data_IF_691853479984
#
_entry.id   IF_691853479984
#
_cell.length_a   1.000
_cell.length_b   1.000
_cell.length_c   1.000
_cell.angle_alpha   90.00
_cell.angle_beta   90.00
_cell.angle_gamma   90.00
#
_symmetry.space_group_name_H-M   'P 1'
#
loop_
_entity.id
_entity.type
_entity.pdbx_description
1 polymer ?
#
# COMPACT_ATOMS: atom_id res chain seq x y z
N UNK A 1 8.88 9.27 -13.65
CA UNK A 1 9.35 9.73 -13.10
C UNK A 1 9.60 9.67 -12.46
N UNK A 2 9.80 9.61 -12.61
CA UNK A 2 10.67 8.92 -12.25
C UNK A 2 10.95 9.52 -11.90
N UNK A 3 11.20 9.76 -11.26
CA UNK A 3 11.11 9.53 -10.72
C UNK A 3 12.25 10.05 -10.00
N UNK A 4 12.59 10.06 -10.01
CA UNK A 4 13.60 10.65 -9.43
C UNK A 4 13.87 11.04 -8.45
N UNK A 5 13.59 10.87 -8.40
CA UNK A 5 13.04 11.25 -7.50
C UNK A 5 14.35 11.11 -6.28
N UNK A 6 14.47 10.21 -6.29
CA UNK A 6 15.74 9.57 -5.01
C UNK A 6 16.47 9.71 -5.42
N UNK A 7 17.57 10.50 -5.54
CA UNK A 7 18.80 10.72 -5.81
C UNK A 7 19.72 9.57 -5.69
N UNK A 8 20.82 8.99 -6.43
CA UNK A 8 21.12 7.77 -6.25
C UNK A 8 22.54 7.54 -4.92
N UNK A 9 22.40 7.03 -4.59
CA UNK A 9 23.53 6.46 -3.56
C UNK A 9 23.81 7.87 -2.44
N UNK A 10 24.80 8.72 -2.54
CA UNK A 10 24.99 9.41 -1.40
C UNK A 10 23.82 10.33 -0.96
N UNK A 11 23.12 10.66 -1.64
CA UNK A 11 21.91 11.39 -1.15
C UNK A 11 21.11 11.24 -0.22
N UNK A 12 20.97 9.88 -0.73
CA UNK A 12 19.25 8.73 0.11
C UNK A 12 20.12 8.65 0.93
N UNK A 13 20.86 7.46 1.06
CA UNK A 13 22.03 7.69 2.49
C UNK A 13 21.50 9.10 3.45
N UNK A 14 22.25 10.01 3.30
CA UNK A 14 21.97 11.04 3.61
C UNK A 14 20.95 11.81 4.06
N UNK A 15 19.71 11.21 3.08
CA UNK A 15 18.12 11.70 3.84
C UNK A 15 18.17 10.55 5.09
N UNK A 16 18.78 8.98 4.89
CA UNK A 16 17.96 8.31 5.43
C UNK A 16 18.18 8.69 6.97
N UNK A 17 19.33 9.49 6.99
CA UNK A 17 19.40 9.75 8.57
C UNK A 17 18.85 10.56 9.29
N UNK A 18 18.26 11.66 8.57
CA UNK A 18 17.30 12.51 9.27
C UNK A 18 15.98 11.62 9.42
N UNK A 19 15.42 11.60 11.03
CA UNK A 19 14.85 11.13 11.68
C UNK A 19 13.09 11.42 11.08
N UNK A 20 13.11 12.54 10.79
CA UNK A 20 12.07 12.95 10.30
C UNK A 20 11.97 12.18 8.98
N UNK A 21 12.66 12.63 7.95
CA UNK A 21 12.51 12.02 6.52
C UNK A 21 11.97 10.53 7.02
N UNK A 22 13.45 9.80 7.24
CA UNK A 22 12.86 8.73 7.26
C UNK A 22 11.85 7.65 7.87
N UNK A 23 10.95 8.72 9.38
CA UNK A 23 9.58 7.88 9.70
C UNK A 23 8.73 8.46 8.40
N UNK A 24 8.64 9.58 7.20
CA UNK A 24 7.67 9.80 6.41
C UNK A 24 7.94 9.07 5.28
N UNK A 25 9.46 8.46 5.24
CA UNK A 25 9.67 7.43 3.94
C UNK A 25 9.27 5.98 4.39
N UNK A 26 9.08 5.71 5.50
CA UNK A 26 8.99 4.44 5.91
C UNK A 26 6.92 4.46 5.92
N UNK A 27 6.47 5.62 6.04
CA UNK A 27 5.28 5.75 6.22
C UNK A 27 4.67 5.61 4.75
N UNK A 28 5.26 6.14 3.86
CA UNK A 28 4.56 6.00 2.89
C UNK A 28 5.34 4.48 1.98
N UNK A 29 6.22 3.50 2.62
CA UNK A 29 5.99 2.39 2.08
C UNK A 29 5.18 1.56 2.39
N UNK A 30 5.00 1.83 3.34
CA UNK A 30 3.62 0.94 3.75
C UNK A 30 2.29 1.19 3.12
N UNK A 31 2.52 2.35 2.66
CA UNK A 31 1.02 2.71 1.96
C UNK A 31 1.19 2.24 0.98
N UNK A 32 2.03 2.33 -0.03
CA UNK A 32 2.58 1.46 -0.98
C UNK A 32 2.56 -0.04 -1.27
N UNK A 33 2.90 -0.78 0.03
CA UNK A 33 3.11 -1.92 0.09
C UNK A 33 1.54 -2.36 -0.15
N UNK A 34 0.97 -2.03 0.93
CA UNK A 34 -0.88 -2.09 0.73
C UNK A 34 -1.14 -1.69 -0.46
N UNK A 35 -1.26 -0.87 -1.38
CA UNK A 35 -1.67 -0.85 -2.61
C UNK A 35 -0.94 -1.90 -3.42
N UNK A 36 0.04 -2.17 -3.30
CA UNK A 36 0.13 -3.12 -4.00
C UNK A 36 -0.18 -4.64 -3.75
N UNK A 37 -0.49 -4.72 -2.66
CA UNK A 37 -1.07 -5.80 -2.43
C UNK A 37 -2.98 -6.00 -2.82
N UNK A 38 -3.25 -4.88 -3.47
CA UNK A 38 -4.75 -4.72 -3.16
C UNK A 38 -4.74 -5.11 -5.50
N UNK A 39 -3.73 -4.41 -5.72
CA UNK A 39 -3.56 -4.83 -7.20
C UNK A 39 -2.92 -6.00 -7.30
N UNK A 40 -2.28 -6.87 -6.28
CA UNK A 40 -2.29 -7.95 -6.39
C UNK A 40 -2.94 -8.97 -6.42
N UNK A 41 -4.31 -8.90 -5.27
CA UNK A 41 -5.57 -9.89 -5.51
C UNK A 41 -5.74 -9.73 -6.40
N UNK A 42 -6.28 -8.18 -7.04
CA UNK A 42 -7.03 -7.82 -7.88
C UNK A 42 -6.74 -8.59 -9.38
N UNK A 43 -5.26 -8.36 -9.39
CA UNK A 43 -4.71 -9.30 -10.69
C UNK A 43 -5.05 -10.67 -10.59
N UNK A 44 -4.65 -11.25 -9.60
CA UNK A 44 -4.94 -12.53 -8.98
C UNK A 44 -6.56 -13.33 -9.33
N UNK A 45 -7.26 -12.21 -8.89
CA UNK A 45 -8.51 -12.38 -9.70
C UNK A 45 -9.12 -12.32 -11.13
N UNK A 46 -8.39 -11.94 -11.78
CA UNK A 46 -8.36 -11.57 -13.28
C UNK A 46 -9.49 -10.37 -13.38
N UNK A 47 -9.49 -9.62 -12.64
CA UNK A 47 -10.63 -8.62 -12.60
C UNK A 47 -10.28 -7.26 -12.63
N UNK A 48 -10.77 -6.44 -13.42
CA UNK A 48 -10.65 -5.12 -13.82
C UNK A 48 -10.68 -4.28 -12.06
N UNK A 49 -10.52 -3.04 -12.41
CA UNK A 49 -11.02 -2.09 -11.62
C UNK A 49 -12.51 -1.96 -11.50
N UNK A 50 -12.86 -1.90 -12.68
CA UNK A 50 -14.31 -1.51 -12.78
C UNK A 50 -14.92 -2.56 -12.00
N UNK A 51 -14.43 -3.92 -12.53
CA UNK A 51 -15.14 -5.15 -11.96
C UNK A 51 -15.31 -5.40 -10.61
N UNK A 52 -14.12 -5.07 -9.94
CA UNK A 52 -14.17 -4.82 -8.35
C UNK A 52 -14.70 -3.60 -7.86
N UNK A 53 -14.85 -2.75 -7.97
CA UNK A 53 -16.17 -1.26 -8.09
C UNK A 53 -17.18 -2.22 -7.75
N UNK A 54 -17.87 -3.35 -8.76
CA UNK A 54 -19.13 -3.47 -8.82
C UNK A 54 -19.95 -4.18 -7.91
N UNK A 55 -18.17 -5.33 -8.08
CA UNK A 55 -18.80 -6.35 -6.82
C UNK A 55 -18.67 -5.70 -5.35
N UNK A 56 -18.06 -4.30 -4.95
CA UNK A 56 -17.95 -4.02 -3.84
C UNK A 56 -19.09 -2.60 -3.55
N UNK A 57 -19.61 -2.70 -4.73
CA UNK A 57 -21.28 -1.60 -4.71
C UNK A 57 -20.67 -0.29 -4.82
N UNK A 58 -19.55 0.08 -5.41
CA UNK A 58 -19.42 1.18 -5.58
C UNK A 58 -18.44 1.74 -6.91
N UNK A 59 -17.44 2.52 -6.74
CA UNK A 59 -17.07 3.08 -8.45
C UNK A 59 -15.76 2.72 -8.36
N UNK A 60 -15.26 2.81 -10.03
CA UNK A 60 -14.22 2.57 -10.34
C UNK A 60 -13.10 3.33 -9.86
N UNK A 61 -13.58 4.93 -10.02
CA UNK A 61 -12.63 5.92 -9.05
C UNK A 61 -12.55 5.63 -7.66
N UNK A 62 -13.21 5.23 -6.84
CA UNK A 62 -12.93 4.78 -5.29
C UNK A 62 -11.80 3.87 -5.17
N UNK A 63 -12.37 2.72 -6.50
CA UNK A 63 -11.51 1.29 -6.65
C UNK A 63 -9.50 2.20 -6.79
N UNK A 64 -9.77 2.78 -8.16
CA UNK A 64 -8.42 3.33 -8.67
C UNK A 64 -7.79 4.56 -7.29
N UNK A 65 -8.81 5.04 -6.49
CA UNK A 65 -8.13 5.68 -5.01
C UNK A 65 -7.47 4.67 -4.28
N UNK A 66 -8.19 3.63 -3.70
CA UNK A 66 -7.53 2.78 -3.09
C UNK A 66 -6.20 2.07 -3.39
N UNK A 67 -6.46 1.47 -4.92
CA UNK A 67 -5.14 1.42 -5.38
C UNK A 67 -3.94 2.18 -5.64
N UNK A 68 -3.92 3.75 -4.91
CA UNK A 68 -2.67 4.51 -5.52
C UNK A 68 -2.25 4.62 -3.96
N UNK A 69 -2.12 4.07 -3.18
CA UNK A 69 -1.35 4.17 -2.33
C UNK A 69 -1.69 6.11 -1.21
N UNK A 70 -2.69 6.90 -1.51
CA UNK A 70 -2.91 7.75 -1.31
C UNK A 70 -3.60 7.52 0.02
N UNK A 71 -4.62 6.65 -0.18
CA UNK A 71 -5.60 6.72 0.97
C UNK A 71 -5.25 5.44 1.58
N UNK A 72 -5.36 5.67 3.04
CA UNK A 72 -5.46 4.31 3.89
C UNK A 72 -7.15 4.19 4.30
N UNK A 73 -7.22 2.85 3.63
CA UNK A 73 -8.50 2.51 4.03
C UNK A 73 -9.29 1.50 5.44
N UNK A 74 -10.23 1.72 5.85
CA UNK A 74 -10.72 0.92 6.96
C UNK A 74 -10.70 -0.51 6.67
N UNK A 75 -10.61 -1.20 7.66
CA UNK A 75 -10.72 -2.78 7.28
C UNK A 75 -11.95 -3.02 7.26
N UNK A 76 -12.74 -2.40 7.23
CA UNK A 76 -14.52 -2.95 6.44
C UNK A 76 -14.62 -2.91 4.82
N UNK A 77 -13.32 -1.68 4.40
CA UNK A 77 -13.16 -1.76 2.94
C UNK A 77 -12.33 -2.69 2.51
N UNK A 78 -11.32 -2.79 3.16
CA UNK A 78 -10.46 -4.09 2.86
C UNK A 78 -11.40 -4.80 2.89
N UNK A 79 -11.94 -5.75 4.04
CA UNK A 79 -12.84 -6.99 3.99
C UNK A 79 -13.61 -6.72 2.74
N UNK A 80 -14.34 -5.73 2.27
CA UNK A 80 -15.06 -6.05 0.96
C UNK A 80 -14.23 -5.98 0.01
N UNK A 81 -12.78 -5.07 -0.04
CA UNK A 81 -12.12 -5.16 -1.24
C UNK A 81 -12.02 -6.89 -1.33
N UNK A 82 -11.66 -7.66 -0.41
CA UNK A 82 -11.01 -9.43 0.08
C UNK A 82 -12.06 -9.94 -0.96
N UNK A 83 -13.77 -9.51 -0.31
CA UNK A 83 -14.47 -10.22 -0.52
C UNK A 83 -14.63 -10.34 -2.59
N UNK A 84 -15.03 -9.08 -2.59
CA UNK A 84 -14.74 -8.63 -4.01
C UNK A 84 -13.80 -9.33 -4.90
N UNK A 85 -13.17 -9.80 -4.45
CA UNK A 85 -11.40 -9.84 -4.79
C UNK A 85 -11.34 -12.16 -4.99
N UNK A 86 -12.16 -12.34 -4.24
CA UNK A 86 -12.33 -13.94 -3.65
C UNK A 86 -10.76 -14.00 -2.79
N UNK A 87 -10.87 -13.16 -1.86
CA UNK A 87 -9.67 -13.76 -1.02
C UNK A 87 -9.70 -13.04 -0.34
N UNK A 88 -8.69 -13.68 1.02
CA UNK A 88 -8.96 -13.72 2.36
C UNK A 88 -8.39 -12.19 3.16
N UNK A 89 -8.97 -11.44 3.74
CA UNK A 89 -7.90 -10.51 4.29
C UNK A 89 -7.30 -11.27 5.34
N UNK A 90 -5.83 -10.71 5.80
CA UNK A 90 -5.17 -11.21 6.98
C UNK A 90 -4.59 -10.20 7.25
N UNK A 91 -4.70 -9.74 8.64
CA UNK A 91 -4.18 -8.69 9.29
C UNK A 91 -2.95 -8.65 10.51
N UNK A 92 -1.62 -8.61 10.33
CA UNK A 92 -0.93 -9.27 11.84
C UNK A 92 0.24 -8.18 11.75
N UNK A 93 0.44 -8.35 12.93
CA UNK A 93 1.70 -7.40 13.63
C UNK A 93 2.88 -8.17 13.63
N UNK A 94 3.95 -7.52 12.98
CA UNK A 94 5.13 -8.40 12.85
C UNK A 94 6.15 -7.30 14.05
N UNK A 95 6.82 -8.07 15.09
CA UNK A 95 7.75 -7.02 15.88
C UNK A 95 9.15 -6.58 14.90
N UNK A 96 9.42 -5.31 15.37
CA UNK A 96 10.14 -4.33 14.53
C UNK A 96 11.51 -5.44 15.47
N UNK A 97 12.94 -5.13 13.93
CA UNK A 97 13.86 -5.62 15.02
C UNK A 97 14.19 -4.84 15.40
N UNK A 98 14.56 -4.96 16.61
CA UNK A 98 15.56 -4.82 17.36
C UNK A 98 16.46 -4.07 17.25
N UNK A 99 17.27 -3.96 16.47
CA UNK A 99 18.20 -3.75 16.40
C UNK A 99 18.84 -2.97 17.16
N UNK A 100 18.31 -2.06 17.08
CA UNK A 100 18.56 -1.42 18.61
C UNK A 100 19.18 -1.25 19.38
N UNK A 101 18.79 -1.77 19.28
CA UNK A 101 18.94 -1.66 20.66
C UNK A 101 19.48 -2.37 21.55
N UNK A 102 19.46 -1.71 21.31
CA UNK A 102 19.91 -1.69 21.74
C UNK A 102 20.33 -1.75 21.82
#
# INVERSE_FOLDING_TARGET
MKRKLIPAGESFKQWSKDPEYAAAYAALEEEFELASSLIKARAEADMTQEQVAQAMGTTQAVVARLESGKVLPSTRTLERFAKATHSRLRISFEPQRKVTAR
#
